data_IF_102789668442
#
_entry.id   IF_102789668442
#
_cell.length_a   1.000
_cell.length_b   1.000
_cell.length_c   1.000
_cell.angle_alpha   90.00
_cell.angle_beta   90.00
_cell.angle_gamma   90.00
#
_symmetry.space_group_name_H-M   'P 1'
#
loop_
_entity.id
_entity.type
_entity.pdbx_description
1 polymer ?
#
# COMPACT_ATOMS: atom_id res chain seq x y z
N UNK A 1 -25.01 4.08 11.40
CA UNK A 1 -23.96 4.35 11.61
C UNK A 1 -22.93 3.05 12.94
N UNK A 2 -24.03 2.48 13.70
CA UNK A 2 -23.00 1.09 13.80
C UNK A 2 -22.37 -0.21 12.93
N UNK A 3 -23.29 -0.26 11.82
CA UNK A 3 -22.19 -1.01 10.83
C UNK A 3 -21.22 -0.20 10.04
N UNK A 4 -20.97 1.02 9.83
CA UNK A 4 -20.01 1.65 9.80
C UNK A 4 -18.72 1.46 10.52
N UNK A 5 -19.13 1.81 11.71
CA UNK A 5 -18.08 1.75 12.84
C UNK A 5 -17.12 0.04 12.83
N UNK A 6 -18.25 -0.64 12.73
CA UNK A 6 -18.07 -2.29 12.93
C UNK A 6 -16.30 -2.48 11.49
N UNK A 7 -17.24 -2.01 10.33
CA UNK A 7 -16.34 -1.83 8.88
C UNK A 7 -15.27 -1.20 8.91
N UNK A 8 -15.13 0.14 9.82
CA UNK A 8 -13.97 0.33 9.75
C UNK A 8 -12.68 0.16 10.74
N UNK A 9 -13.20 -0.85 12.17
CA UNK A 9 -12.93 -1.67 13.01
C UNK A 9 -12.48 -3.28 12.30
N UNK A 10 -12.95 -3.82 11.50
CA UNK A 10 -12.66 -5.06 10.87
C UNK A 10 -11.53 -4.57 9.51
N UNK A 11 -11.65 -3.52 8.87
CA UNK A 11 -10.44 -2.74 8.43
C UNK A 11 -8.76 -2.62 8.52
N UNK A 12 -9.26 -2.04 10.32
CA UNK A 12 -8.15 -1.93 11.04
C UNK A 12 -7.39 -3.49 11.95
N UNK A 13 -8.45 -4.07 12.25
CA UNK A 13 -7.73 -5.35 12.59
C UNK A 13 -7.41 -5.81 11.24
N UNK A 14 -8.07 -5.90 9.97
CA UNK A 14 -7.15 -6.84 9.05
C UNK A 14 -6.23 -6.36 8.75
N UNK A 15 -5.82 -4.87 9.09
CA UNK A 15 -4.68 -4.54 8.46
C UNK A 15 -3.41 -5.18 9.37
N UNK A 16 -3.83 -5.10 10.76
CA UNK A 16 -2.59 -5.39 11.29
C UNK A 16 -2.54 -7.29 11.65
N UNK A 17 -3.65 -7.83 11.09
CA UNK A 17 -2.90 -9.61 10.87
C UNK A 17 -2.91 -9.73 9.61
N UNK A 18 -2.78 -8.50 8.40
CA UNK A 18 -1.78 -8.82 6.99
C UNK A 18 -0.55 -8.87 7.40
N UNK A 19 -0.61 -7.37 8.20
CA UNK A 19 1.68 -7.10 8.50
C UNK A 19 1.52 -7.84 9.35
N UNK A 20 0.96 -8.52 10.54
CA UNK A 20 1.77 -9.55 11.07
C UNK A 20 2.07 -10.96 10.04
N UNK A 21 0.73 -11.40 9.70
CA UNK A 21 1.16 -12.52 8.85
C UNK A 21 2.43 -12.15 7.90
N UNK A 22 2.55 -11.41 7.46
CA UNK A 22 3.30 -10.74 5.85
C UNK A 22 4.82 -10.92 6.37
N UNK A 23 5.11 -10.13 7.72
CA UNK A 23 6.16 -9.65 8.16
C UNK A 23 6.76 -11.64 8.43
N UNK A 24 5.88 -11.98 9.69
CA UNK A 24 5.48 -13.35 10.12
C UNK A 24 6.25 -14.72 8.94
N UNK A 25 5.69 -14.29 8.39
CA UNK A 25 5.75 -15.15 6.48
C UNK A 25 7.53 -14.61 5.89
N UNK A 26 7.78 -13.58 5.87
CA UNK A 26 9.24 -13.10 5.69
C UNK A 26 10.30 -13.49 6.91
N UNK A 27 9.84 -13.45 7.45
CA UNK A 27 10.84 -14.16 8.90
C UNK A 27 11.00 -15.43 8.69
N UNK A 28 10.28 -16.15 8.73
CA UNK A 28 10.46 -17.35 8.51
C UNK A 28 10.58 -17.79 7.76
N UNK A 29 10.61 -17.50 6.45
CA UNK A 29 11.88 -17.47 5.30
C UNK A 29 13.26 -17.25 5.08
N UNK A 30 13.41 -15.56 5.75
CA UNK A 30 14.37 -15.40 6.45
C UNK A 30 15.42 -16.58 7.70
N UNK A 31 14.66 -16.94 8.41
CA UNK A 31 15.06 -18.11 9.07
C UNK A 31 15.33 -19.36 8.37
N UNK A 32 14.43 -20.09 7.88
CA UNK A 32 14.70 -21.37 6.94
C UNK A 32 15.68 -21.33 6.13
N UNK A 33 15.83 -20.17 5.47
CA UNK A 33 16.89 -19.83 4.12
C UNK A 33 17.72 -19.38 4.10
N UNK A 34 18.34 -18.72 5.43
CA UNK A 34 19.10 -17.73 6.19
C UNK A 34 18.82 -16.40 5.86
N UNK A 35 19.69 -15.30 6.20
CA UNK A 35 19.38 -13.94 5.65
C UNK A 35 19.95 -13.12 4.89
N UNK A 36 19.76 -13.77 3.50
CA UNK A 36 20.30 -13.43 2.10
C UNK A 36 20.51 -11.56 1.63
N UNK A 37 21.66 -11.28 0.95
CA UNK A 37 20.91 -9.74 1.02
C UNK A 37 19.94 -9.43 -0.13
N UNK A 38 19.54 -10.07 -0.70
CA UNK A 38 17.90 -10.18 -1.43
C UNK A 38 16.75 -10.32 -0.29
N UNK A 39 16.63 -11.25 0.52
CA UNK A 39 15.76 -10.92 1.48
C UNK A 39 16.15 -9.93 2.62
N UNK A 40 16.94 -9.17 3.02
CA UNK A 40 17.04 -8.03 3.51
C UNK A 40 16.91 -6.85 3.07
N UNK A 41 17.39 -6.38 1.47
CA UNK A 41 16.61 -5.39 0.76
C UNK A 41 14.75 -5.55 0.47
N UNK A 42 14.38 -7.05 1.05
CA UNK A 42 13.38 -6.95 0.66
C UNK A 42 12.29 -7.08 1.92
N UNK A 43 12.83 -6.88 3.26
CA UNK A 43 12.24 -6.43 4.44
C UNK A 43 12.33 -4.96 4.52
N UNK A 44 13.73 -3.93 4.41
CA UNK A 44 13.45 -2.89 4.03
C UNK A 44 12.41 -1.83 2.85
N UNK A 45 12.52 -2.66 1.56
CA UNK A 45 11.41 -2.10 0.85
C UNK A 45 9.99 -2.46 0.80
N UNK A 46 9.62 -3.89 1.94
CA UNK A 46 8.97 -3.89 2.38
C UNK A 46 8.24 -3.40 3.93
N UNK A 47 8.97 -2.58 4.61
CA UNK A 47 9.14 -1.85 5.66
C UNK A 47 8.07 -1.01 5.76
N UNK A 48 7.10 -0.37 4.42
CA UNK A 48 6.31 0.35 4.36
C UNK A 48 5.36 -0.48 5.07
N UNK A 49 5.05 -1.62 4.90
CA UNK A 49 3.44 -2.06 5.23
C UNK A 49 3.68 -1.84 7.03
N UNK A 50 4.77 -1.56 7.64
CA UNK A 50 4.79 -1.23 9.17
C UNK A 50 4.00 0.03 9.43
N UNK A 51 3.75 1.06 8.38
CA UNK A 51 2.95 2.26 8.60
C UNK A 51 1.51 1.90 8.95
N UNK A 52 0.95 0.00 8.36
CA UNK A 52 0.02 -0.33 8.59
C UNK A 52 -0.57 -0.28 9.90
N UNK A 53 0.57 -0.71 10.80
CA UNK A 53 -0.03 -0.95 12.26
C UNK A 53 -0.17 0.40 12.86
N UNK A 54 0.13 1.55 12.41
CA UNK A 54 0.03 2.79 12.71
C UNK A 54 -1.47 3.46 12.52
N UNK A 55 -1.51 2.94 10.99
CA UNK A 55 -2.80 3.54 10.54
C UNK A 55 -3.89 2.52 11.34
N UNK A 56 -4.00 1.30 11.66
CA UNK A 56 -5.05 0.58 12.44
C UNK A 56 -5.32 0.84 13.39
N UNK A 57 -3.84 1.52 14.24
CA UNK A 57 -4.64 1.80 15.60
C UNK A 57 -5.43 3.22 15.52
N UNK A 58 -5.18 4.15 13.99
CA UNK A 58 -5.65 4.94 14.44
C UNK A 58 -7.11 4.88 13.47
N UNK A 59 -7.06 4.21 13.16
CA UNK A 59 -8.71 3.34 12.57
C UNK A 59 -9.39 2.67 14.00
N UNK A 60 -8.19 1.88 14.56
CA UNK A 60 -9.42 1.25 15.71
C UNK A 60 -9.98 2.24 16.93
N UNK A 61 -9.50 3.61 17.03
CA UNK A 61 -9.70 4.25 17.72
C UNK A 61 -10.44 5.92 17.13
N UNK A 62 -10.67 5.12 15.95
CA UNK A 62 -11.63 6.31 14.94
C UNK A 62 -11.45 7.83 15.01
N UNK A 63 -10.03 7.94 14.85
CA UNK A 63 -9.15 9.19 14.87
C UNK A 63 -8.82 9.48 13.56
N UNK A 64 -9.41 10.91 13.50
CA UNK A 64 -8.93 11.69 11.93
C UNK A 64 -7.57 11.38 11.14
N UNK A 65 -6.63 11.14 12.01
CA UNK A 65 -5.18 10.96 11.25
C UNK A 65 -5.08 9.78 10.85
N UNK A 66 -5.69 8.39 11.65
CA UNK A 66 -5.66 7.14 10.90
C UNK A 66 -6.22 7.12 9.78
N UNK A 67 -7.43 8.19 9.17
CA UNK A 67 -7.94 7.93 8.14
C UNK A 67 -7.18 9.06 7.09
N UNK A 68 -6.24 10.07 7.19
CA UNK A 68 -5.50 10.39 6.39
C UNK A 68 -4.36 9.04 6.35
N UNK A 69 -3.60 8.92 7.11
CA UNK A 69 -2.75 7.50 7.49
C UNK A 69 -2.76 6.25 5.91
N UNK A 70 -4.08 5.83 6.59
CA UNK A 70 -4.68 4.89 5.29
C UNK A 70 -4.70 5.14 4.38
N UNK A 71 -5.71 6.19 4.18
CA UNK A 71 -5.63 6.75 2.43
C UNK A 71 -4.48 6.87 2.21
N UNK A 72 -3.70 7.51 2.46
CA UNK A 72 -2.36 7.70 1.81
C UNK A 72 -1.61 6.72 1.55
N UNK A 73 -1.43 5.69 2.58
CA UNK A 73 -1.04 4.13 2.19
C UNK A 73 -1.34 3.25 0.97
N UNK A 74 -2.74 3.47 1.12
CA UNK A 74 -3.51 2.74 -0.10
C UNK A 74 -3.09 3.56 -1.47
N UNK A 75 -3.34 4.81 -1.59
CA UNK A 75 -3.18 5.84 -2.27
C UNK A 75 -1.29 5.24 -2.85
N UNK A 76 -0.79 5.63 -2.09
CA UNK A 76 0.87 4.51 -2.87
C UNK A 76 0.59 3.34 -2.98
N UNK A 77 0.32 2.42 -2.72
CA UNK A 77 0.20 1.63 -2.58
C UNK A 77 -0.59 0.94 -4.18
N UNK A 78 -1.42 1.78 -4.36
CA UNK A 78 -2.45 1.97 -6.11
C UNK A 78 -1.21 2.71 -6.88
N UNK A 79 -0.66 3.88 -6.43
CA UNK A 79 0.20 4.36 -7.70
C UNK A 79 1.25 3.30 -7.96
N UNK A 80 2.01 2.71 -6.89
CA UNK A 80 3.40 2.03 -7.03
C UNK A 80 2.79 0.33 -7.74
N UNK A 81 1.75 0.30 -7.62
CA UNK A 81 1.22 -0.98 -8.41
C UNK A 81 0.81 -0.56 -10.15
N UNK A 82 0.28 0.41 -10.10
CA UNK A 82 0.21 1.09 -11.47
C UNK A 82 0.97 1.40 -12.30
N UNK A 83 1.89 2.14 -11.82
CA UNK A 83 3.44 2.24 -12.25
C UNK A 83 3.62 0.93 -12.75
N UNK A 84 3.99 -0.10 -11.74
CA UNK A 84 4.71 -1.39 -11.87
C UNK A 84 4.45 -2.12 -13.27
N UNK A 85 2.70 -2.33 -12.74
CA UNK A 85 2.14 -2.92 -13.98
C UNK A 85 2.29 -2.29 -15.83
N UNK A 86 2.02 -0.78 -15.60
CA UNK A 86 1.92 -0.41 -16.49
C UNK A 86 3.27 -0.95 -17.17
N UNK A 87 4.74 -0.47 -16.25
CA UNK A 87 6.00 -0.49 -17.32
C UNK A 87 6.19 -1.72 -17.51
N UNK A 88 5.90 -3.24 -16.58
CA UNK A 88 5.57 -4.30 -17.11
C UNK A 88 5.05 -4.87 -18.42
N UNK A 89 3.83 -4.00 -18.73
CA UNK A 89 3.12 -4.24 -20.07
C UNK A 89 3.63 -3.41 -21.26
N UNK A 90 4.34 -2.57 -21.00
CA UNK A 90 5.09 -2.05 -21.38
C UNK A 90 6.37 -2.32 -22.33
N UNK A 91 7.02 -2.98 -21.42
CA UNK A 91 8.60 -3.85 -21.69
C UNK A 91 8.26 -4.71 -22.62
N UNK A 92 7.01 -5.67 -22.62
CA UNK A 92 6.30 -6.71 -22.79
C UNK A 92 6.18 -6.50 -24.65
N UNK A 93 4.91 -5.03 -24.68
CA UNK A 93 4.60 -4.91 -25.75
C UNK A 93 5.35 -4.37 -26.96
N UNK A 94 7.02 -3.76 -26.24
CA UNK A 94 7.97 -3.22 -27.08
C UNK A 94 9.07 -4.20 -27.36
N UNK A 95 8.54 -5.38 -26.46
CA UNK A 95 9.64 -6.47 -26.97
C UNK A 95 10.87 -6.73 -26.34
N UNK A 96 10.99 -5.69 -25.75
CA UNK A 96 12.49 -5.50 -24.01
C UNK A 96 12.45 -6.41 -23.53
N UNK A 97 11.41 -7.15 -22.91
CA UNK A 97 11.53 -8.82 -22.64
C UNK A 97 11.10 -9.63 -23.04
N UNK A 98 11.23 -10.93 -23.26
CA UNK A 98 11.33 -12.18 -23.64
C UNK A 98 10.19 -13.02 -23.00
N UNK A 99 9.91 -12.41 -22.29
CA UNK A 99 8.78 -13.43 -21.02
C UNK A 99 7.72 -13.44 -21.98
N UNK A 100 6.49 -14.51 -22.22
CA UNK A 100 5.84 -14.22 -22.63
C UNK A 100 4.79 -13.53 -21.59
N UNK A 101 3.83 -13.11 -21.87
CA UNK A 101 2.80 -12.18 -21.30
C UNK A 101 1.78 -13.54 -19.93
N UNK A 102 1.78 -13.60 -19.08
CA UNK A 102 1.25 -14.17 -18.28
C UNK A 102 0.53 -14.24 -17.70
N UNK A 103 -0.94 -14.55 -18.56
CA UNK A 103 -2.27 -14.20 -17.82
C UNK A 103 -2.90 -14.02 -16.45
N UNK A 104 -2.35 -15.16 -16.07
CA UNK A 104 -2.69 -15.46 -14.50
C UNK A 104 -2.06 -14.39 -13.53
N UNK A 105 -0.56 -14.30 -13.76
CA UNK A 105 -0.08 -13.40 -13.16
C UNK A 105 -0.78 -11.54 -13.38
N UNK A 106 -1.23 -11.30 -14.41
CA UNK A 106 -1.83 -10.12 -15.14
C UNK A 106 -3.30 -10.05 -14.34
N UNK A 107 -3.67 -11.12 -14.27
CA UNK A 107 -5.08 -10.93 -13.89
C UNK A 107 -4.93 -10.78 -12.30
N UNK A 108 -4.30 -11.36 -11.28
CA UNK A 108 -3.61 -11.09 -10.36
C UNK A 108 -3.32 -9.57 -10.17
N UNK A 109 -2.53 -9.61 -10.77
CA UNK A 109 -2.29 -7.68 -10.68
C UNK A 109 -3.49 -6.72 -10.53
N UNK A 110 -4.82 -7.14 -11.57
CA UNK A 110 -5.63 -6.10 -12.09
C UNK A 110 -6.68 -6.41 -10.81
N UNK A 111 -6.54 -7.74 -10.45
CA UNK A 111 -7.39 -7.79 -9.11
C UNK A 111 -6.76 -7.05 -8.02
N UNK A 112 -5.77 -6.88 -7.56
CA UNK A 112 -5.13 -6.39 -6.43
C UNK A 112 -5.32 -4.72 -6.70
N UNK A 113 -4.84 -4.00 -8.15
CA UNK A 113 -5.34 -2.64 -8.15
C UNK A 113 -7.10 -2.38 -8.06
N UNK A 114 -7.98 -3.27 -8.49
CA UNK A 114 -9.61 -3.24 -7.86
C UNK A 114 -9.46 -3.26 -6.27
N UNK A 115 -9.08 -4.00 -5.83
CA UNK A 115 -8.98 -4.05 -4.28
C UNK A 115 -8.52 -2.53 -3.47
N UNK A 116 -7.31 -2.14 -4.29
CA UNK A 116 -6.93 -0.71 -3.14
C UNK A 116 -7.22 0.38 -4.10
N UNK A 117 -7.89 0.11 -5.28
CA UNK A 117 -9.21 1.56 -5.80
C UNK A 117 -10.15 0.97 -4.47
N UNK A 118 -11.00 -0.02 -4.57
CA UNK A 118 -12.09 -0.25 -3.83
C UNK A 118 -12.38 0.16 -2.19
N UNK A 119 -10.96 -0.10 -1.98
CA UNK A 119 -10.89 0.08 -0.64
C UNK A 119 -10.75 1.84 -0.41
N UNK A 120 -9.87 2.86 -1.34
CA UNK A 120 -9.82 4.00 -1.44
C UNK A 120 -11.00 4.69 -1.76
N UNK A 121 -12.26 4.11 -2.59
CA UNK A 121 -13.51 4.81 -3.16
C UNK A 121 -14.33 4.21 -1.18
N UNK A 122 -13.96 3.30 -0.97
CA UNK A 122 -15.00 3.23 0.52
C UNK A 122 -14.71 4.14 1.31
N UNK A 123 -13.08 4.57 1.97
CA UNK A 123 -12.69 5.29 2.66
C UNK A 123 -13.42 6.86 2.17
N UNK A 124 -13.62 7.44 0.94
CA UNK A 124 -13.96 8.61 0.49
C UNK A 124 -15.42 8.43 0.08
N UNK A 125 -16.01 7.48 0.32
CA UNK A 125 -17.23 7.69 1.25
C UNK A 125 -18.43 8.87 2.37
N UNK A 126 -19.48 9.18 1.82
CA UNK A 126 -19.50 10.24 2.62
C UNK A 126 -20.12 9.34 4.35
N UNK A 127 -20.31 8.61 4.22
CA UNK A 127 -20.81 7.29 5.96
C UNK A 127 -19.40 7.16 6.17
N UNK A 128 -18.26 6.96 5.45
CA UNK A 128 -16.41 7.40 6.23
C UNK A 128 -16.03 8.27 6.71
N UNK A 129 -16.72 9.17 6.09
CA UNK A 129 -16.03 10.45 5.66
C UNK A 129 -16.50 11.55 7.39
N UNK A 130 -17.98 11.46 7.74
CA UNK A 130 -18.70 11.89 8.67
C UNK A 130 -18.33 11.08 10.15
N UNK A 131 -17.98 9.59 10.21
CA UNK A 131 -17.42 9.09 11.36
C UNK A 131 -16.23 9.84 11.53
N UNK A 132 -15.43 9.85 10.49
CA UNK A 132 -14.03 10.85 10.90
C UNK A 132 -14.24 12.23 11.17
N UNK A 133 -15.10 12.99 11.07
CA UNK A 133 -15.37 13.87 11.46
C UNK A 133 -14.87 15.17 10.03
N UNK A 134 -14.18 14.45 8.94
CA UNK A 134 -14.11 15.29 7.59
C UNK A 134 -14.75 16.01 6.72
N UNK A 135 -14.80 17.74 7.05
CA UNK A 135 -15.80 18.44 6.85
C UNK A 135 -15.62 19.20 4.96
N UNK A 136 -14.26 18.68 4.67
CA UNK A 136 -13.83 19.56 3.08
C UNK A 136 -14.06 19.20 2.17
N UNK A 137 -14.49 19.79 1.38
CA UNK A 137 -14.73 19.55 -0.41
C UNK A 137 -13.92 18.23 -0.77
N UNK A 138 -14.57 17.46 -1.47
CA UNK A 138 -13.91 16.23 -2.17
C UNK A 138 -12.82 16.64 -2.54
N UNK A 139 -12.92 17.56 -3.57
CA UNK A 139 -11.59 18.25 -4.41
C UNK A 139 -10.82 18.34 -3.61
N UNK A 140 -11.04 19.02 -2.35
CA UNK A 140 -9.62 19.31 -1.74
C UNK A 140 -9.24 17.88 -0.88
N UNK A 141 -9.79 17.07 -0.02
CA UNK A 141 -9.50 16.03 0.33
C UNK A 141 -8.69 15.33 -1.35
N UNK A 142 -9.13 15.16 -2.31
CA UNK A 142 -8.37 14.42 -2.90
C UNK A 142 -6.95 15.29 -3.34
N UNK A 143 -6.84 16.06 -3.65
CA UNK A 143 -5.30 17.32 -3.63
C UNK A 143 -4.80 16.92 -2.71
N UNK A 144 -5.32 16.94 -1.40
CA UNK A 144 -4.19 16.47 0.15
C UNK A 144 -3.73 15.37 0.19
N UNK A 145 -5.10 14.16 -0.36
CA UNK A 145 -4.30 12.49 -0.45
C UNK A 145 -3.70 12.92 -1.50
N UNK A 146 -3.78 13.29 -2.70
CA UNK A 146 -2.40 13.02 -3.58
C UNK A 146 -1.16 13.88 -3.62
N UNK A 147 -1.24 15.02 -2.87
CA UNK A 147 -0.06 15.35 -1.98
C UNK A 147 0.87 14.33 -1.41
N UNK A 148 0.09 13.88 -0.35
CA UNK A 148 0.58 12.75 0.82
C UNK A 148 1.36 11.67 -0.05
N UNK A 149 0.79 11.16 -1.03
CA UNK A 149 0.82 10.11 -1.65
C UNK A 149 2.02 10.17 -2.54
N UNK A 150 2.15 11.54 -3.42
CA UNK A 150 3.26 11.66 -3.92
C UNK A 150 4.62 11.85 -2.54
N UNK A 151 4.37 12.79 -1.72
CA UNK A 151 5.69 12.66 -0.96
C UNK A 151 5.79 11.57 -0.21
N UNK A 152 5.12 10.64 0.14
CA UNK A 152 5.83 9.12 0.43
C UNK A 152 5.78 8.55 -0.60
N UNK A 153 5.56 8.74 -1.99
CA UNK A 153 6.37 7.63 -3.16
C UNK A 153 7.68 8.44 -3.21
N UNK A 154 7.75 9.80 -3.11
CA UNK A 154 9.61 9.72 -3.30
C UNK A 154 10.26 9.85 -1.72
N UNK A 155 9.74 10.31 -0.92
CA UNK A 155 10.58 9.83 0.18
C UNK A 155 11.51 8.15 0.36
N UNK A 156 9.80 7.20 0.21
CA UNK A 156 10.09 5.87 -0.48
C UNK A 156 11.39 5.62 -1.22
N UNK A 157 10.91 6.50 -2.64
CA UNK A 157 11.67 6.23 -3.61
C UNK A 157 13.51 6.19 -3.64
N UNK A 158 13.76 7.56 -2.58
CA UNK A 158 14.81 8.54 -2.22
C UNK A 158 15.33 7.07 -1.77
N UNK A 159 14.89 6.63 -0.30
CA UNK A 159 15.16 5.87 0.65
C UNK A 159 15.80 4.71 -0.15
N UNK A 160 14.77 3.76 -1.01
CA UNK A 160 15.43 2.49 -1.66
C UNK A 160 16.64 2.59 -2.55
N UNK A 161 16.37 4.45 -3.53
CA UNK A 161 17.60 4.27 -4.37
C UNK A 161 18.89 4.54 -3.04
N UNK A 162 18.91 5.13 -2.29
CA UNK A 162 19.92 5.10 -1.38
C UNK A 162 20.78 4.07 -0.54
N UNK A 163 19.62 2.93 -0.70
CA UNK A 163 20.28 2.05 0.02
C UNK A 163 20.78 1.07 -1.25
N UNK A 164 20.34 0.88 -1.91
CA UNK A 164 20.41 -0.10 -3.83
C UNK A 164 22.06 0.41 -3.43
N UNK A 165 21.98 1.78 -3.82
CA UNK A 165 23.62 2.44 -4.09
C UNK A 165 25.07 2.32 -2.90
N UNK A 166 24.39 1.89 -1.40
CA UNK A 166 24.73 1.92 -0.60
C UNK A 166 25.46 -0.17 -0.51
N UNK A 167 24.61 -0.16 -1.44
CA UNK A 167 24.80 -1.88 -1.53
C UNK A 167 25.52 -2.52 -2.65
N UNK A 168 26.02 -1.15 -3.30
CA UNK A 168 27.05 -1.55 -4.52
C UNK A 168 26.47 -2.14 -5.64
N UNK A 169 25.34 -2.01 -5.73
CA UNK A 169 24.47 -1.90 -7.19
C UNK A 169 24.44 -0.97 -7.98
#
# INVERSE_FOLDING_TARGET
MKLTKISVRLLGAGQIIFTAAYFGYLLFVGLSWGFTPRMVQLFVTDSIFLFFILSAIGLLLIKTWGWWVTVILYGKLLLSKFIGTGTEWFLISTGLIAEPLDWGRATADLGILLLYAGVIILLFTHCFRKLFGLTERRGRLMIMTAMGVIVLYAVYFTVTLALVLAMGF
#
